data_IF_441884650366
#
_entry.id   IF_441884650366
#
_cell.length_a   1.000
_cell.length_b   1.000
_cell.length_c   1.000
_cell.angle_alpha   90.00
_cell.angle_beta   90.00
_cell.angle_gamma   90.00
#
_symmetry.space_group_name_H-M   'P 1'
#
loop_
_entity.id
_entity.type
_entity.pdbx_description
1 polymer ?
#
# COMPACT_ATOMS: atom_id res chain seq x y z
N UNK A 1 1.05 -32.46 -34.36
CA UNK A 1 2.15 -31.77 -33.75
C UNK A 1 2.05 -30.15 -33.92
N UNK A 2 1.90 -29.66 -33.02
CA UNK A 2 1.30 -27.79 -32.99
C UNK A 2 0.76 -27.27 -31.89
N UNK A 3 2.05 -27.67 -31.23
CA UNK A 3 1.99 -26.93 -29.99
C UNK A 3 2.07 -24.72 -30.43
N UNK A 4 0.77 -24.75 -30.72
CA UNK A 4 0.51 -22.90 -30.77
C UNK A 4 0.79 -22.41 -29.51
N UNK A 5 2.35 -21.70 -29.13
CA UNK A 5 2.39 -21.56 -28.01
C UNK A 5 2.52 -19.64 -28.63
N UNK A 6 1.11 -19.31 -28.11
CA UNK A 6 0.95 -17.90 -28.34
C UNK A 6 1.22 -17.70 -26.45
N UNK A 7 2.51 -17.31 -26.24
CA UNK A 7 3.15 -16.17 -25.47
C UNK A 7 2.23 -15.04 -25.25
N UNK A 8 1.79 -14.36 -24.40
CA UNK A 8 2.88 -14.30 -23.11
C UNK A 8 1.72 -13.38 -22.32
N UNK A 9 2.01 -13.35 -21.00
CA UNK A 9 1.40 -11.86 -20.17
C UNK A 9 -0.28 -12.41 -19.75
N UNK A 10 -0.33 -13.01 -18.94
CA UNK A 10 -1.40 -12.61 -17.81
C UNK A 10 -1.53 -11.59 -17.25
N UNK A 11 -2.31 -10.50 -18.03
CA UNK A 11 -2.45 -9.07 -17.52
C UNK A 11 -3.49 -9.42 -16.37
N UNK A 12 -3.57 -9.24 -15.21
CA UNK A 12 -3.94 -8.94 -14.43
C UNK A 12 -5.47 -8.12 -14.43
N UNK A 13 -6.25 -8.58 -14.39
CA UNK A 13 -7.36 -7.81 -14.90
C UNK A 13 -7.83 -6.26 -14.19
N UNK A 14 -7.24 -6.27 -13.42
CA UNK A 14 -7.60 -5.07 -12.23
C UNK A 14 -6.08 -3.95 -11.99
N UNK A 15 -5.00 -4.10 -12.43
CA UNK A 15 -3.93 -3.01 -12.65
C UNK A 15 -3.86 -2.79 -10.67
N UNK A 16 -4.16 -3.37 -9.80
CA UNK A 16 -3.74 -3.23 -8.78
C UNK A 16 -3.42 -4.63 -7.39
N UNK A 17 -2.34 -4.70 -8.07
CA UNK A 17 -2.26 -6.30 -6.63
C UNK A 17 -0.72 -5.63 -5.80
N UNK A 18 -0.92 -5.58 -4.90
CA UNK A 18 0.26 -6.17 -3.75
C UNK A 18 -0.76 -5.57 -2.35
N UNK A 19 -1.01 -7.30 -2.22
CA UNK A 19 -1.59 -7.62 -0.36
C UNK A 19 -0.58 -8.77 -0.29
N UNK A 20 0.07 -8.17 0.79
CA UNK A 20 0.62 -8.94 1.11
C UNK A 20 0.13 -9.49 2.84
N UNK A 21 -0.47 -10.43 2.63
CA UNK A 21 -1.10 -11.11 3.99
C UNK A 21 -0.93 -10.92 5.33
N UNK A 22 -0.38 -9.66 5.71
CA UNK A 22 0.09 -9.13 6.95
C UNK A 22 -0.16 -7.59 7.25
N UNK A 23 -0.31 -7.06 5.95
CA UNK A 23 -0.55 -5.70 5.88
C UNK A 23 -1.88 -5.18 5.22
N UNK A 24 -2.89 -4.88 5.80
CA UNK A 24 -3.76 -4.07 5.42
C UNK A 24 -3.71 -2.78 4.36
N UNK A 25 -2.69 -3.29 3.43
CA UNK A 25 -2.12 -1.67 3.11
C UNK A 25 -3.13 -1.72 1.48
N UNK A 26 -3.31 -1.03 1.22
CA UNK A 26 -4.51 -0.78 0.25
C UNK A 26 -3.45 0.55 -0.26
N UNK A 27 -3.40 0.58 -2.33
CA UNK A 27 -2.79 1.37 -2.79
C UNK A 27 -3.86 1.54 -4.11
N UNK A 28 -4.11 3.12 -4.28
CA UNK A 28 -5.32 3.44 -5.35
C UNK A 28 -4.52 4.60 -6.13
N UNK A 29 -4.59 4.58 -7.90
CA UNK A 29 -4.20 5.66 -8.69
C UNK A 29 -5.62 6.32 -8.85
N UNK A 30 -5.23 7.84 -8.47
CA UNK A 30 -5.88 8.60 -8.98
C UNK A 30 -5.24 9.81 -9.97
N UNK A 31 -5.33 8.70 -10.86
CA UNK A 31 -4.99 9.46 -12.51
C UNK A 31 -3.30 10.15 -12.71
N UNK A 32 -3.04 10.99 -11.54
CA UNK A 32 -1.57 11.86 -11.66
C UNK A 32 -1.21 11.84 -10.13
N UNK A 33 -1.45 10.75 -9.16
CA UNK A 33 -0.51 10.09 -8.33
C UNK A 33 -1.13 8.82 -7.52
N UNK A 34 -0.39 8.25 -6.89
CA UNK A 34 -0.76 6.98 -6.25
C UNK A 34 -1.09 7.34 -4.52
N UNK A 35 -1.98 6.94 -3.69
CA UNK A 35 -2.64 6.81 -2.61
C UNK A 35 -2.33 5.61 -2.04
N UNK A 36 -1.44 5.67 -0.97
CA UNK A 36 -0.88 4.21 -0.49
C UNK A 36 -1.89 4.34 1.42
N UNK A 37 -2.89 3.27 1.37
CA UNK A 37 -3.84 3.29 2.81
C UNK A 37 -3.20 2.32 3.91
N UNK A 38 -3.08 2.35 4.49
CA UNK A 38 -2.94 1.49 5.94
C UNK A 38 -4.91 1.38 6.05
N UNK A 39 -5.17 0.59 6.34
CA UNK A 39 -6.67 0.32 6.81
C UNK A 39 -6.77 -0.10 8.41
N UNK A 40 -5.62 -0.73 8.69
CA UNK A 40 -5.40 -1.15 10.61
C UNK A 40 -5.64 0.18 10.99
N UNK A 41 -4.32 0.82 11.04
CA UNK A 41 -3.95 2.41 11.44
C UNK A 41 -5.16 3.20 11.09
N UNK A 42 -5.55 3.20 9.82
CA UNK A 42 -6.43 4.22 8.91
C UNK A 42 -5.01 5.45 8.33
N UNK A 43 -4.07 5.49 8.53
CA UNK A 43 -3.00 6.28 8.08
C UNK A 43 -3.01 6.25 6.56
N UNK A 44 -2.36 7.66 5.84
CA UNK A 44 -2.50 7.30 4.28
C UNK A 44 -1.71 8.22 4.20
N UNK A 45 -0.71 7.72 2.84
CA UNK A 45 0.35 8.86 2.38
C UNK A 45 -0.60 8.92 0.77
N UNK A 46 0.80 9.76 0.27
CA UNK A 46 0.37 10.04 -1.35
C UNK A 46 2.32 10.09 -2.08
N UNK A 47 2.39 9.36 -3.16
CA UNK A 47 3.23 9.69 -4.27
C UNK A 47 2.72 9.72 -5.21
N UNK A 48 4.19 10.75 -5.82
CA UNK A 48 3.91 10.59 -7.78
C UNK A 48 3.83 8.95 -8.45
N UNK A 49 4.55 8.43 -7.61
CA UNK A 49 5.13 6.69 -8.15
C UNK A 49 4.07 5.98 -6.88
N UNK A 50 3.76 4.72 -6.90
CA UNK A 50 2.81 3.83 -6.10
C UNK A 50 4.12 3.29 -4.50
N UNK A 51 5.52 3.07 -5.18
CA UNK A 51 6.55 2.80 -4.68
C UNK A 51 6.91 4.15 -3.31
N UNK A 52 6.81 5.36 -4.36
CA UNK A 52 6.44 6.68 -3.52
C UNK A 52 5.61 6.87 -2.19
N UNK A 53 4.49 6.55 -2.87
CA UNK A 53 3.29 6.33 -1.73
C UNK A 53 3.13 5.11 -0.57
N UNK A 54 3.87 3.90 -0.57
CA UNK A 54 4.26 3.24 -0.03
C UNK A 54 5.15 3.48 0.69
N UNK A 55 6.76 4.01 0.27
CA UNK A 55 7.79 4.67 1.47
C UNK A 55 7.22 5.72 2.33
N UNK A 56 6.47 6.54 1.90
CA UNK A 56 6.52 7.35 2.82
C UNK A 56 4.97 6.75 3.78
N UNK A 57 4.23 6.12 3.07
CA UNK A 57 3.28 5.62 4.01
C UNK A 57 4.11 5.32 5.06
N UNK A 58 5.09 4.10 5.29
CA UNK A 58 6.30 3.38 6.16
C UNK A 58 6.23 4.32 7.45
N UNK A 59 7.30 5.86 6.69
CA UNK A 59 7.60 6.27 7.07
C UNK A 59 6.33 6.72 7.92
N UNK A 60 5.46 7.57 7.85
CA UNK A 60 4.06 7.85 8.27
C UNK A 60 3.56 6.86 9.71
N UNK A 61 3.51 5.64 9.05
CA UNK A 61 3.39 4.78 10.33
C UNK A 61 4.95 4.44 11.36
N UNK A 62 5.57 4.92 11.17
CA UNK A 62 6.85 4.88 12.26
C UNK A 62 6.40 6.35 13.65
N UNK A 63 6.09 7.00 12.62
CA UNK A 63 5.89 8.13 13.45
C UNK A 63 4.23 7.50 14.38
N UNK A 64 3.55 7.37 13.56
CA UNK A 64 2.25 6.76 14.23
C UNK A 64 2.89 5.60 14.95
N UNK A 65 3.19 4.42 15.18
CA UNK A 65 3.83 3.58 15.95
C UNK A 65 4.37 4.49 17.21
N UNK A 66 5.55 5.26 17.42
CA UNK A 66 5.57 5.93 18.36
C UNK A 66 5.01 7.14 19.00
N UNK A 67 4.24 7.18 18.49
CA UNK A 67 3.20 8.33 19.18
C UNK A 67 1.93 7.38 19.84
N UNK A 68 1.72 6.12 19.49
CA UNK A 68 0.61 5.03 19.98
C UNK A 68 1.76 4.54 21.51
N UNK A 69 2.96 3.95 21.33
CA UNK A 69 3.91 3.77 22.46
C UNK A 69 3.60 5.17 23.30
N UNK A 70 4.15 6.35 23.20
CA UNK A 70 3.99 7.25 24.24
C UNK A 70 2.46 7.85 24.65
N UNK A 71 1.81 7.56 23.76
CA UNK A 71 0.24 7.92 24.76
C UNK A 71 -0.60 6.59 25.31
N UNK A 72 0.27 5.68 25.56
CA UNK A 72 -0.37 4.44 26.48
C UNK A 72 -1.24 4.37 27.88
N UNK A 73 -0.30 5.87 28.37
CA UNK A 73 -0.36 6.50 29.65
C UNK A 73 -0.64 7.44 30.01
N UNK A 74 -2.07 8.36 30.07
CA UNK A 74 -2.67 9.61 31.30
C UNK A 74 -3.67 10.23 30.18
N UNK A 75 -4.86 9.42 30.46
CA UNK A 75 -6.41 9.77 30.34
C UNK A 75 -6.71 9.66 31.68
N UNK A 76 -6.45 10.53 32.89
CA UNK A 76 -7.21 9.62 34.37
C UNK A 76 -7.73 11.07 34.78
#
# INVERSE_FOLDING_TARGET
MGTDSRDDVERDPDGSITVTEEDSITVTDEGGFYVAKDEETGVSSQGETRADAIERLERALEVYVESIDEDGDDWL
#
